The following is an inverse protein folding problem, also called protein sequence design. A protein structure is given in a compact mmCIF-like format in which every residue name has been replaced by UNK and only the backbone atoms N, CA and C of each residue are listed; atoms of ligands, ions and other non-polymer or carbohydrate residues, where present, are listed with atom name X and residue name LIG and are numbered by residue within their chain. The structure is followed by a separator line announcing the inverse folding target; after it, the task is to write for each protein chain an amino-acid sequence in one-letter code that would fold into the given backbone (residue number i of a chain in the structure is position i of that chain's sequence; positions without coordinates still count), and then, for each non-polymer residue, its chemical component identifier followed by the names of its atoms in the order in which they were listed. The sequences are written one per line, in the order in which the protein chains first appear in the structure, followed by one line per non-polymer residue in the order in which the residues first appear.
data_IF_506310960431
#
_entry.id   IF_506310960431
#
_cell.length_a   1.000
_cell.length_b   1.000
_cell.length_c   1.000
_cell.angle_alpha   90.00
_cell.angle_beta   90.00
_cell.angle_gamma   90.00
#
_symmetry.space_group_name_H-M   'P 1'
#
loop_
_entity.id
_entity.type
_entity.pdbx_description
1 polymer ?
#
# COMPACT_ATOMS: atom_id res chain seq x y z
N UNK A 1 9.01 -20.00 14.21
CA UNK A 1 7.20 -19.21 14.86
C UNK A 1 6.93 -18.52 13.57
N UNK A 2 5.91 -18.36 12.55
CA UNK A 2 5.65 -17.25 11.73
C UNK A 2 5.43 -15.86 12.32
N UNK A 3 6.08 -14.82 11.86
CA UNK A 3 5.88 -13.70 12.84
C UNK A 3 4.73 -13.34 12.87
N UNK A 4 3.88 -13.86 11.92
CA UNK A 4 2.92 -13.14 11.42
C UNK A 4 1.74 -14.05 12.82
N UNK A 5 1.52 -14.79 13.58
CA UNK A 5 0.94 -15.37 14.33
C UNK A 5 0.67 -14.34 15.95
N UNK A 6 1.99 -13.65 15.71
CA UNK A 6 2.09 -12.59 17.36
C UNK A 6 1.96 -11.39 16.89
N UNK A 7 0.25 -10.65 17.94
CA UNK A 7 0.36 -9.44 17.47
C UNK A 7 1.22 -7.83 18.03
N UNK A 8 2.05 -8.91 18.90
CA UNK A 8 3.19 -8.11 19.31
C UNK A 8 4.43 -7.21 17.80
N UNK A 9 4.37 -8.12 16.58
CA UNK A 9 4.73 -8.15 15.58
C UNK A 9 3.79 -6.69 14.77
N UNK A 10 2.81 -6.11 15.52
CA UNK A 10 2.11 -5.41 14.78
C UNK A 10 2.08 -3.39 15.73
N UNK A 11 1.89 -2.91 14.22
CA UNK A 11 1.43 -2.13 15.32
C UNK A 11 0.58 -0.68 14.19
N UNK A 12 0.21 0.11 14.39
CA UNK A 12 -0.39 0.75 13.76
C UNK A 12 -0.27 2.29 13.26
N UNK A 13 0.00 2.77 12.19
CA UNK A 13 0.10 4.14 12.02
C UNK A 13 -0.45 5.20 12.10
N UNK A 14 0.06 6.32 11.58
CA UNK A 14 -0.95 7.48 12.38
C UNK A 14 -2.78 7.70 12.33
N UNK A 15 -2.89 7.14 11.14
CA UNK A 15 -4.13 7.03 10.61
C UNK A 15 -5.12 5.99 11.21
N UNK A 16 -4.74 5.08 12.05
CA UNK A 16 -5.28 3.63 12.42
C UNK A 16 -4.86 2.53 11.32
N UNK A 17 -4.37 2.42 10.25
CA UNK A 17 -4.09 1.34 9.24
C UNK A 17 -3.13 0.27 9.94
N UNK A 18 -2.73 -0.77 9.55
CA UNK A 18 -1.75 -1.45 10.38
C UNK A 18 -0.72 -1.62 9.56
N UNK A 19 0.73 -1.88 10.44
CA UNK A 19 1.49 -2.53 9.69
C UNK A 19 2.71 -3.61 10.84
N UNK A 20 2.85 -4.31 9.79
CA UNK A 20 3.92 -5.39 10.13
C UNK A 20 4.81 -5.39 10.26
N UNK A 21 5.67 -5.71 11.32
CA UNK A 21 7.37 -5.85 11.74
C UNK A 21 8.10 -7.04 10.32
N UNK A 22 8.81 -6.46 9.51
CA UNK A 22 9.43 -7.75 8.58
C UNK A 22 11.08 -7.33 9.60
N UNK A 23 11.57 -8.53 9.56
CA UNK A 23 12.78 -8.78 10.23
C UNK A 23 13.87 -8.53 8.61
N UNK A 24 13.29 -8.86 7.10
CA UNK A 24 14.07 -8.66 6.04
C UNK A 24 14.40 -7.42 5.84
N UNK A 25 13.78 -6.45 6.44
CA UNK A 25 14.10 -5.00 6.22
C UNK A 25 14.59 -4.13 7.62
N UNK A 26 13.99 -4.71 9.13
CA UNK A 26 14.13 -3.93 9.89
C UNK A 26 13.41 -2.81 9.74
N UNK A 27 12.33 -3.20 9.37
CA UNK A 27 11.15 -2.21 9.84
C UNK A 27 9.46 -2.63 9.76
N UNK A 28 8.77 -1.93 10.11
CA UNK A 28 7.49 -2.24 10.16
C UNK A 28 7.08 -1.35 8.72
N UNK A 29 6.14 -2.68 7.99
CA UNK A 29 5.83 -2.21 6.86
C UNK A 29 4.28 -2.13 6.38
N UNK A 30 3.75 -1.19 5.72
CA UNK A 30 2.32 -1.12 6.07
C UNK A 30 1.77 -2.09 5.15
N UNK A 31 0.56 -2.81 5.72
CA UNK A 31 -0.09 -4.22 5.45
C UNK A 31 -0.39 -3.73 4.01
N UNK A 32 -1.33 -2.79 3.41
CA UNK A 32 -1.77 -2.73 2.44
C UNK A 32 -1.16 -1.20 1.41
N UNK A 33 -1.36 -1.16 0.23
CA UNK A 33 -1.05 -0.02 -0.47
C UNK A 33 -1.97 1.15 0.35
N UNK A 34 -0.77 2.57 0.29
CA UNK A 34 -1.89 3.46 1.12
C UNK A 34 -2.94 3.73 0.28
N UNK A 35 -4.56 3.90 1.26
CA UNK A 35 -5.41 4.37 1.31
C UNK A 35 -5.68 5.37 1.09
N UNK A 36 -6.82 5.66 0.21
CA UNK A 36 -7.27 7.17 0.03
C UNK A 36 -8.33 7.71 1.59
N UNK A 37 -8.53 6.48 2.05
CA UNK A 37 -8.34 7.05 3.53
C UNK A 37 -7.41 7.77 4.21
N UNK A 38 -6.07 6.96 4.16
CA UNK A 38 -5.00 7.44 4.80
C UNK A 38 -4.91 9.51 4.12
N UNK A 39 -4.86 9.05 3.09
CA UNK A 39 -4.56 10.25 2.55
C UNK A 39 -5.34 11.25 2.78
N UNK A 40 -6.47 11.00 2.44
CA UNK A 40 -7.59 12.35 3.04
C UNK A 40 -7.32 12.31 4.27
N UNK A 41 -6.83 11.49 5.34
CA UNK A 41 -6.26 12.10 6.69
C UNK A 41 -4.99 13.23 6.64
N UNK A 42 -4.26 12.73 5.37
CA UNK A 42 -3.30 14.03 4.92
C UNK A 42 -3.49 15.27 4.75
N UNK A 43 -4.92 15.02 3.47
CA UNK A 43 -5.38 16.48 3.24
C UNK A 43 -6.17 17.44 4.04
N UNK A 44 -6.58 16.64 5.04
CA UNK A 44 -7.43 17.58 6.43
C UNK A 44 -6.46 18.12 6.93
N UNK A 45 -5.15 17.28 7.25
CA UNK A 45 -4.00 18.48 8.09
C UNK A 45 -3.70 19.48 6.98
N UNK A 46 -4.19 19.75 6.29
CA UNK A 46 -2.99 20.63 5.10
C UNK A 46 -1.77 20.84 5.37
N UNK A 47 -1.09 20.01 4.92
CA UNK A 47 0.82 19.83 4.96
C UNK A 47 1.17 21.07 4.19
N UNK A 48 1.21 21.05 3.19
CA UNK A 48 1.08 22.03 1.73
C UNK A 48 0.27 22.65 0.97
N UNK A 49 0.67 23.60 0.16
CA UNK A 49 -0.43 24.15 -0.23
C UNK A 49 -0.66 23.23 -2.23
N UNK A 50 -0.07 22.80 -2.42
CA UNK A 50 -0.34 22.04 -3.98
C UNK A 50 -0.93 21.04 -3.50
N UNK A 51 -1.44 20.36 -2.22
CA UNK A 51 -2.44 19.45 -2.12
C UNK A 51 -3.62 20.39 -1.64
N UNK A 52 -3.93 20.70 -3.04
CA UNK A 52 -5.47 21.41 -3.09
C UNK A 52 -6.66 20.79 -3.09
N UNK A 53 -8.05 20.87 -3.55
CA UNK A 53 -9.22 20.29 -4.07
C UNK A 53 -8.91 19.89 -5.46
N UNK A 54 -8.33 21.04 -6.39
CA UNK A 54 -8.57 20.64 -8.18
C UNK A 54 -7.00 19.10 -8.18
N UNK A 55 -6.13 19.62 -6.97
CA UNK A 55 -5.19 18.67 -7.35
C UNK A 55 -5.86 16.89 -7.20
N UNK A 56 -6.90 17.02 -5.69
CA UNK A 56 -7.46 15.97 -5.88
C UNK A 56 -8.24 15.50 -6.31
N UNK A 57 -9.36 16.39 -7.26
CA UNK A 57 -10.25 16.15 -7.94
C UNK A 57 -9.51 15.25 -9.25
N UNK A 58 -8.18 15.65 -9.62
CA UNK A 58 -7.34 15.47 -10.69
C UNK A 58 -6.98 13.87 -10.32
N UNK A 59 -6.38 13.13 -9.35
CA UNK A 59 -6.38 12.28 -8.57
C UNK A 59 -7.75 11.22 -8.66
N UNK A 60 -9.01 11.44 -8.20
CA UNK A 60 -9.83 11.32 -8.30
C UNK A 60 -10.60 10.61 -9.66
N UNK A 61 -9.92 11.83 -10.75
CA UNK A 61 -10.74 11.44 -12.09
C UNK A 61 -10.04 10.50 -12.31
N UNK A 62 -9.05 9.97 -11.98
CA UNK A 62 -8.27 8.74 -12.75
C UNK A 62 -8.57 7.67 -11.98
N UNK A 63 -8.80 7.56 -10.55
CA UNK A 63 -9.12 6.53 -9.75
C UNK A 63 -10.07 7.29 -8.95
N UNK A 64 -11.57 6.61 -9.01
CA UNK A 64 -12.69 6.99 -8.79
C UNK A 64 -12.73 6.79 -7.07
N UNK A 65 -13.16 7.53 -5.79
CA UNK A 65 -13.49 6.94 -4.49
C UNK A 65 -14.97 5.84 -4.95
N UNK A 66 -14.07 4.67 -3.99
CA UNK A 66 -15.16 3.45 -3.55
C UNK A 66 -14.71 3.88 -1.95
N UNK A 67 -16.43 3.72 -1.34
CA UNK A 67 -17.01 4.10 -0.17
C UNK A 67 -16.97 2.10 0.01
N UNK A 68 -16.24 2.17 1.65
CA UNK A 68 -16.11 0.14 1.95
C UNK A 68 -16.82 0.04 1.89
N UNK A 69 -18.11 -0.26 2.15
CA UNK A 69 -19.46 -1.18 1.51
C UNK A 69 -19.72 -1.47 0.40
N UNK A 70 -19.07 -0.62 -0.46
CA UNK A 70 -19.17 -1.00 -1.83
C UNK A 70 -18.03 -1.25 -2.80
N UNK A 71 -17.19 -1.78 -2.02
CA UNK A 71 -15.72 -2.40 -2.35
C UNK A 71 -16.16 -3.94 -3.02
N UNK A 72 -15.88 -4.33 -3.81
CA UNK A 72 -16.01 -5.54 -4.84
C UNK A 72 -14.75 -5.47 -5.71
N UNK A 73 -14.69 -7.20 -6.02
CA UNK A 73 -13.59 -7.75 -6.71
C UNK A 73 -13.14 -7.04 -8.06
N UNK A 74 -14.09 -6.33 -9.16
CA UNK A 74 -14.18 -5.40 -9.45
C UNK A 74 -13.42 -4.02 -9.24
N UNK A 75 -13.34 -3.53 -8.24
CA UNK A 75 -13.32 -2.01 -8.19
C UNK A 75 -12.46 -1.92 -6.46
N UNK A 76 -11.79 -2.78 -6.17
CA UNK A 76 -11.13 -2.80 -5.26
C UNK A 76 -9.76 -1.74 -4.75
N UNK A 77 -9.23 -1.96 -5.87
CA UNK A 77 -7.79 -1.46 -6.77
C UNK A 77 -8.31 0.21 -6.34
N UNK A 78 -9.24 0.62 -6.28
CA UNK A 78 -9.47 2.08 -6.35
C UNK A 78 -9.72 2.63 -4.84
N UNK A 79 -9.50 1.51 -3.97
CA UNK A 79 -9.78 2.00 -2.70
C UNK A 79 -7.97 2.64 -2.39
N UNK A 80 -7.34 2.47 -3.08
CA UNK A 80 -5.70 2.78 -3.04
C UNK A 80 -5.82 4.15 -3.59
N UNK A 81 -4.46 5.14 -3.27
CA UNK A 81 -4.34 6.33 -3.63
C UNK A 81 -3.35 5.70 -4.81
N UNK A 82 -3.99 6.34 -6.10
CA UNK A 82 -2.74 6.06 -7.14
C UNK A 82 -2.72 7.25 -8.25
N UNK A 83 -2.11 7.50 -9.40
CA UNK A 83 -1.89 8.76 -10.35
C UNK A 83 -1.04 9.49 -9.09
N UNK A 84 -0.17 8.95 -8.65
CA UNK A 84 0.30 10.05 -7.75
C UNK A 84 1.96 10.40 -7.79
N UNK A 85 2.79 11.39 -8.06
CA UNK A 85 4.39 11.04 -7.96
C UNK A 85 5.14 10.79 -6.60
N UNK A 86 6.31 10.46 -6.64
CA UNK A 86 7.28 9.88 -5.87
C UNK A 86 7.43 11.08 -4.92
N UNK A 87 7.40 12.52 -5.23
CA UNK A 87 7.18 13.47 -4.56
C UNK A 87 6.38 13.65 -3.08
N UNK A 88 5.42 13.79 -4.02
CA UNK A 88 3.60 13.35 -3.40
C UNK A 88 3.88 12.53 -2.16
N UNK A 89 4.29 11.03 -2.67
CA UNK A 89 4.33 9.81 -1.72
C UNK A 89 5.11 10.50 -0.55
N UNK A 90 6.21 11.23 -0.61
CA UNK A 90 7.46 11.69 0.08
C UNK A 90 6.99 12.53 0.84
N UNK A 91 6.40 13.15 0.75
CA UNK A 91 5.36 14.44 1.58
C UNK A 91 4.17 13.70 2.51
N UNK A 92 3.76 12.91 1.65
CA UNK A 92 2.66 11.98 2.87
C UNK A 92 3.45 11.34 3.51
N UNK A 93 5.15 10.25 3.47
CA UNK A 93 5.80 9.70 4.26
C UNK A 93 6.12 10.63 5.67
N UNK A 94 6.93 11.98 5.44
CA UNK A 94 7.41 13.14 6.11
C UNK A 94 5.96 13.20 6.70
N UNK A 95 5.32 13.62 6.87
CA UNK A 95 3.68 13.59 7.41
C UNK A 95 3.70 12.70 8.39
N UNK A 96 3.59 11.43 7.98
CA UNK A 96 3.26 10.26 8.84
C UNK A 96 4.18 10.31 9.96
N UNK A 97 5.30 10.85 9.99
CA UNK A 97 6.66 10.67 11.32
C UNK A 97 6.52 11.87 11.54
N UNK A 98 5.57 13.12 11.20
CA UNK A 98 5.55 14.17 11.69
C UNK A 98 5.06 14.08 13.30
N UNK A 99 5.98 14.63 14.27
CA UNK A 99 6.29 14.76 15.98
C UNK A 99 6.31 12.62 16.56
N UNK A 100 6.87 12.27 15.62
CA UNK A 100 7.26 11.21 16.16
C UNK A 100 9.07 10.93 15.90
N UNK A 101 9.55 9.98 16.70
CA UNK A 101 10.84 9.77 16.54
C UNK A 101 11.20 8.83 15.69
N UNK A 102 10.46 8.28 15.24
CA UNK A 102 9.91 7.34 13.92
C UNK A 102 10.35 8.47 12.46
N UNK A 103 10.95 7.43 11.32
CA UNK A 103 11.09 7.68 10.33
C UNK A 103 10.72 7.28 9.30
N UNK A 104 9.32 7.65 8.17
CA UNK A 104 8.73 6.90 7.26
C UNK A 104 9.06 7.17 6.22
N UNK A 105 9.84 6.23 4.95
CA UNK A 105 9.91 6.50 4.04
C UNK A 105 9.52 5.36 2.97
N UNK A 106 9.64 5.93 1.42
CA UNK A 106 9.24 5.24 1.01
C UNK A 106 10.45 3.78 0.84
N UNK A 107 10.33 2.22 0.69
CA UNK A 107 11.29 1.27 0.23
C UNK A 107 11.65 1.73 -1.15
N UNK A 108 12.94 0.72 -0.74
CA UNK A 108 13.99 0.75 -2.16
C UNK A 108 13.33 -0.90 -2.83
N UNK A 109 14.18 -0.58 -4.31
CA UNK A 109 13.78 -2.06 -5.07
C UNK A 109 13.91 -3.22 -4.24
N UNK A 110 15.41 -3.31 -3.53
CA UNK A 110 15.91 -4.82 -2.81
C UNK A 110 14.80 -4.58 -1.62
N UNK A 111 14.27 -3.49 -1.01
CA UNK A 111 14.05 -3.93 0.18
C UNK A 111 12.09 -4.35 0.39
N UNK A 112 11.82 -3.84 -1.14
CA UNK A 112 10.53 -4.10 -1.36
C UNK A 112 10.38 -5.73 -1.73
N UNK A 113 11.12 -6.18 -2.44
CA UNK A 113 11.85 -7.61 -2.88
C UNK A 113 12.00 -8.41 -1.55
N UNK A 114 12.76 -7.69 -0.88
CA UNK A 114 12.98 -8.63 0.58
C UNK A 114 11.94 -9.03 1.13
N UNK A 115 11.41 -7.74 1.78
CA UNK A 115 9.67 -8.11 2.08
C UNK A 115 8.86 -9.03 1.56
N UNK A 116 8.66 -8.60 0.19
CA UNK A 116 8.30 -9.61 -0.99
C UNK A 116 8.51 -11.22 -0.53
N UNK A 117 9.93 -11.38 -1.02
CA UNK A 117 10.29 -13.01 -0.40
C UNK A 117 10.07 -13.17 1.21
N UNK A 118 10.53 -12.83 1.93
CA UNK A 118 10.28 -12.86 3.32
C UNK A 118 8.42 -13.42 4.02
N UNK A 119 7.95 -13.10 2.80
CA UNK A 119 6.30 -13.53 3.26
C UNK A 119 5.87 -14.28 1.87
N UNK A 120 6.63 -14.53 1.06
CA UNK A 120 6.26 -15.22 -0.41
C UNK A 120 5.31 -16.73 0.88
N UNK A 121 5.93 -17.41 0.90
CA UNK A 121 5.38 -18.81 1.85
C UNK A 121 4.48 -18.84 2.79
N UNK A 122 4.87 -17.77 3.47
CA UNK A 122 3.84 -17.14 4.47
C UNK A 122 2.23 -17.43 4.60
N UNK A 123 1.31 -17.94 5.74
CA UNK A 123 0.22 -18.28 5.66
C UNK A 123 -0.85 -16.80 5.49
N UNK A 124 -1.80 -16.39 4.78
CA UNK A 124 -2.54 -15.26 4.96
C UNK A 124 -2.75 -14.70 6.55
N UNK A 125 -2.68 -13.71 6.59
CA UNK A 125 -3.43 -12.71 7.86
C UNK A 125 -4.52 -13.25 7.86
N UNK A 126 -4.73 -14.06 8.99
CA UNK A 126 -5.90 -14.76 9.59
C UNK A 126 -6.78 -13.22 9.76
N UNK A 127 -7.81 -13.08 9.67
CA UNK A 127 -9.40 -11.77 9.63
C UNK A 127 -9.17 -11.85 11.39
N UNK A 128 -8.76 -12.67 12.23
CA UNK A 128 -9.04 -12.45 13.32
C UNK A 128 -7.90 -11.86 13.96
N UNK A 129 -6.88 -11.61 13.32
CA UNK A 129 -5.74 -10.64 13.82
C UNK A 129 -5.87 -9.29 13.97
N UNK A 130 -6.30 -8.64 12.64
CA UNK A 130 -7.09 -7.82 12.83
C UNK A 130 -7.92 -7.12 13.32
N UNK A 131 -8.58 -8.09 14.22
CA UNK A 131 -9.83 -7.85 15.26
C UNK A 131 -9.31 -7.32 16.86
N UNK A 132 -7.85 -8.09 16.95
CA UNK A 132 -7.15 -7.71 18.14
C UNK A 132 -6.08 -6.18 17.94
N UNK A 133 -6.08 -5.87 17.06
CA UNK A 133 -5.67 -4.62 16.75
C UNK A 133 -6.78 -3.78 17.30
N UNK A 134 -6.71 -2.29 18.08
CA UNK A 134 -8.23 -1.96 18.18
C UNK A 134 -8.33 -0.73 16.98
N UNK A 135 -8.47 -1.38 16.20
CA UNK A 135 -8.58 -0.60 14.73
C UNK A 135 -10.36 0.21 15.03
N UNK A 136 -10.42 1.27 14.15
CA UNK A 136 -11.15 2.53 14.15
C UNK A 136 -12.53 1.96 13.12
N UNK A 137 -13.62 2.30 13.41
CA UNK A 137 -14.68 1.69 12.47
C UNK A 137 -14.69 1.44 11.02
N UNK A 138 -13.90 2.67 10.48
CA UNK A 138 -13.89 2.67 9.16
C UNK A 138 -12.88 1.92 8.49
N UNK A 139 -11.75 1.82 9.12
CA UNK A 139 -10.43 1.19 8.57
C UNK A 139 -10.41 0.03 9.23
N UNK A 140 -11.49 -1.04 10.11
CA UNK A 140 -11.77 -2.42 9.45
C UNK A 140 -12.90 -2.70 8.82
N UNK A 141 -14.35 -1.90 8.40
CA UNK A 141 -14.83 -1.99 7.20
C UNK A 141 -14.20 -1.84 6.19
N UNK A 142 -13.03 -1.62 5.71
CA UNK A 142 -12.45 -1.34 4.49
C UNK A 142 -11.52 -2.68 4.39
N UNK A 143 -10.88 -2.85 5.91
CA UNK A 143 -10.08 -4.05 5.32
C UNK A 143 -10.62 -5.68 5.20
N UNK A 144 -12.00 -5.31 5.69
CA UNK A 144 -12.84 -6.88 5.93
C UNK A 144 -13.31 -6.51 4.56
N UNK A 145 -14.09 -5.50 3.45
CA UNK A 145 -14.33 -5.81 2.52
C UNK A 145 -13.47 -5.78 1.33
N UNK A 146 -11.59 -5.69 1.83
CA UNK A 146 -10.69 -5.80 0.87
C UNK A 146 -10.41 -7.46 0.91
N UNK A 147 -10.61 -7.84 2.21
CA UNK A 147 -10.51 -9.39 2.33
C UNK A 147 -11.01 -9.74 1.85
N UNK A 148 -12.86 -9.95 1.52
CA UNK A 148 -13.73 -10.61 0.81
C UNK A 148 -13.22 -10.51 -0.15
N UNK A 149 -12.91 -9.77 -1.03
CA UNK A 149 -13.10 -9.18 -2.48
C UNK A 149 -11.82 -9.83 -3.22
N UNK A 150 -10.54 -10.03 -2.68
CA UNK A 150 -9.22 -10.25 -3.07
C UNK A 150 -9.48 -12.23 -2.90
N UNK A 151 -10.23 -12.25 -1.93
CA UNK A 151 -10.52 -13.73 -1.46
C UNK A 151 -11.04 -14.64 -2.83
N UNK A 152 -12.12 -13.46 -3.57
CA UNK A 152 -13.27 -14.28 -4.46
C UNK A 152 -11.76 -14.49 -5.94
N UNK A 153 -10.84 -13.54 -6.09
CA UNK A 153 -9.54 -13.64 -7.42
C UNK A 153 -9.17 -14.99 -7.48
N UNK A 154 -9.13 -15.63 -6.14
CA UNK A 154 -7.98 -16.52 -6.47
C UNK A 154 -8.33 -17.89 -6.17
N UNK A 155 -9.58 -17.74 -5.91
CA UNK A 155 -9.85 -19.39 -5.72
C UNK A 155 -9.88 -20.20 -4.89
N UNK A 156 -9.35 -19.32 -3.37
CA UNK A 156 -9.59 -20.17 -2.20
C UNK A 156 -8.33 -20.12 -1.86
N UNK A 157 -7.29 -20.20 -2.18
CA UNK A 157 -5.24 -20.18 -1.80
C UNK A 157 -4.97 -19.07 -1.99
N UNK A 158 -4.52 -18.70 -1.00
CA UNK A 158 -3.86 -17.39 -0.84
C UNK A 158 -2.69 -17.58 -0.34
N UNK A 159 -1.89 -16.40 -0.10
CA UNK A 159 -0.76 -16.50 0.75
C UNK A 159 -0.76 -14.99 0.89
N UNK A 160 0.90 -14.83 1.95
CA UNK A 160 0.66 -13.35 2.58
C UNK A 160 0.85 -12.16 1.45
N UNK A 161 1.58 -12.44 0.91
CA UNK A 161 1.44 -11.45 -0.51
C UNK A 161 0.06 -10.83 -0.89
N UNK A 162 -0.68 -11.79 -1.48
CA UNK A 162 -2.23 -11.49 -1.74
C UNK A 162 -3.12 -10.65 -0.85
N UNK A 163 -2.75 -11.13 0.72
CA UNK A 163 -3.26 -10.23 1.66
C UNK A 163 -2.68 -8.97 1.63
N UNK A 164 -1.48 -9.17 1.52
CA UNK A 164 -0.87 -7.71 1.52
C UNK A 164 -0.82 -6.97 0.09
N UNK A 165 -2.12 -7.37 -0.84
CA UNK A 165 -1.85 -6.89 -2.16
C UNK A 165 -0.58 -6.61 -2.60
N UNK A 166 0.14 -7.34 -2.57
CA UNK A 166 1.63 -7.36 -4.02
C UNK A 166 1.00 -7.49 -4.79
N UNK A 167 0.33 -8.73 -4.38
CA UNK A 167 -0.38 -9.29 -6.21
C UNK A 167 -1.58 -8.90 -6.07
N UNK A 168 -2.54 -9.06 -7.32
CA UNK A 168 -3.73 -8.39 -7.97
C UNK A 168 -3.85 -6.86 -7.25
N UNK A 169 -2.24 -6.26 -7.11
CA UNK A 169 -2.80 -5.06 -6.33
C UNK A 169 -3.17 -3.81 -7.13
N UNK A 170 -1.98 -2.98 -7.27
CA UNK A 170 -1.33 -1.60 -7.74
C UNK A 170 0.09 -1.74 -8.09
N UNK A 171 1.10 -0.71 -9.05
CA UNK A 171 1.78 -0.37 -9.05
C UNK A 171 2.25 0.48 -7.43
N UNK A 172 3.45 0.16 -7.19
CA UNK A 172 4.34 0.81 -6.19
C UNK A 172 5.58 1.38 -6.12
N UNK A 173 5.58 2.73 -6.22
CA UNK A 173 6.74 3.46 -6.07
C UNK A 173 7.96 2.87 -5.03
N UNK A 174 9.44 2.77 -6.10
CA UNK A 174 10.17 2.03 -5.06
C UNK A 174 11.04 2.75 -5.65
N UNK A 175 12.27 3.05 -4.88
CA UNK A 175 13.16 3.91 -5.20
C UNK A 175 14.01 2.69 -5.35
N UNK A 176 15.00 3.10 -6.93
CA UNK A 176 16.07 2.55 -7.73
C UNK A 176 17.46 2.74 -7.04
N UNK A 177 17.30 4.09 -7.01
CA UNK A 177 18.35 4.80 -6.77
C UNK A 177 18.21 6.24 -6.05
N UNK A 178 19.47 7.21 -6.13
CA UNK A 178 18.91 8.34 -5.10
C UNK A 178 17.85 9.31 -6.08
N UNK A 179 17.75 9.52 -7.46
CA UNK A 179 16.87 9.96 -8.28
C UNK A 179 15.94 8.97 -8.89
N UNK A 180 16.30 7.91 -8.82
CA UNK A 180 15.56 7.20 -10.02
C UNK A 180 14.19 6.14 -9.27
N UNK A 181 13.47 6.17 -9.70
CA UNK A 181 11.80 5.79 -9.04
C UNK A 181 11.31 4.31 -10.45
N UNK A 182 11.12 3.20 -9.82
CA UNK A 182 10.58 1.85 -10.53
C UNK A 182 8.97 2.15 -10.03
N UNK A 183 8.43 0.84 -10.94
CA UNK A 183 7.09 0.29 -9.96
C UNK A 183 7.02 -0.97 -9.26
N UNK A 184 7.23 -1.21 -7.99
CA UNK A 184 7.25 -2.84 -8.06
C UNK A 184 5.68 -3.22 -7.62
N UNK A 185 5.40 -4.62 -7.50
CA UNK A 185 4.02 -5.54 -7.66
C UNK A 185 3.26 -5.63 -8.95
N UNK A 186 2.32 -6.88 -8.72
CA UNK A 186 1.55 -7.27 -10.16
C UNK A 186 0.31 -6.58 -10.07
N UNK A 187 0.30 -5.47 -10.27
CA UNK A 187 -1.23 -4.95 -10.67
C UNK A 187 -2.47 -5.79 -10.83
N UNK A 188 -3.80 -5.68 -10.48
CA UNK A 188 -5.05 -6.26 -10.68
C UNK A 188 -5.16 -6.29 -13.04
N UNK A 189 -5.79 -6.69 -13.64
CA UNK A 189 -5.15 -6.53 -14.52
C UNK A 189 -6.19 -5.82 -15.67
N UNK A 190 -7.14 -4.97 -15.05
CA UNK A 190 -7.48 -3.65 -15.45
C UNK A 190 -6.97 -2.62 -14.81
N UNK A 191 -5.99 -2.59 -13.91
CA UNK A 191 -4.65 -1.53 -13.26
C UNK A 191 -3.73 -1.72 -14.07
N UNK A 192 -3.52 -1.57 -15.36
CA UNK A 192 -2.73 -1.93 -16.49
C UNK A 192 -1.66 -2.88 -16.03
N UNK A 193 -2.00 -4.10 -15.75
CA UNK A 193 -1.30 -5.31 -16.32
C UNK A 193 -0.42 -5.56 -17.57
N UNK A 194 1.21 -5.51 -16.94
CA UNK A 194 2.19 -6.04 -17.73
C UNK A 194 2.65 -7.22 -17.41
N UNK A 195 3.38 -8.02 -18.24
CA UNK A 195 4.21 -9.50 -17.82
C UNK A 195 5.47 -8.97 -16.88
N UNK A 196 5.06 -8.97 -15.62
CA UNK A 196 6.37 -8.75 -14.60
C UNK A 196 6.84 -10.07 -13.97
N UNK A 197 7.96 -10.05 -14.18
CA UNK A 197 8.31 -11.24 -13.46
C UNK A 197 8.91 -10.59 -11.63
N UNK A 198 7.43 -10.92 -10.90
CA UNK A 198 8.12 -10.42 -9.65
C UNK A 198 9.12 -11.35 -8.80
N UNK A 199 9.51 -12.33 -9.20
CA UNK A 199 10.82 -13.36 -8.67
C UNK A 199 11.82 -13.00 -9.35
N UNK A 200 11.99 -11.93 -10.48
CA UNK A 200 13.34 -11.68 -10.54
C UNK A 200 13.47 -10.18 -9.79
N UNK A 201 12.34 -9.56 -8.99
CA UNK A 201 12.77 -8.40 -8.28
C UNK A 201 12.76 -7.12 -9.20
N UNK A 202 12.68 -7.35 -10.64
CA UNK A 202 13.27 -5.78 -11.18
C UNK A 202 12.21 -5.52 -11.51
N UNK A 203 12.42 -4.17 -10.83
CA UNK A 203 10.95 -3.11 -10.90
C UNK A 203 10.70 -2.92 -12.29
N UNK A 204 9.83 -2.03 -12.83
CA UNK A 204 9.27 -1.24 -14.22
C UNK A 204 9.57 0.03 -13.70
N UNK A 205 10.27 0.46 -14.98
CA UNK A 205 10.73 2.29 -14.94
C UNK A 205 9.42 2.75 -15.58
N UNK A 206 8.62 3.49 -15.25
CA UNK A 206 7.48 4.48 -15.78
C UNK A 206 8.15 4.96 -17.05
N UNK A 207 7.35 5.19 -18.32
CA UNK A 207 8.14 6.16 -19.39
C UNK A 207 8.23 7.60 -18.96
N UNK A 208 7.61 8.13 -18.36
CA UNK A 208 7.24 8.99 -17.58
C UNK A 208 6.86 9.31 -16.46
N UNK A 209 6.99 9.89 -15.22
CA UNK A 209 6.86 10.18 -13.99
C UNK A 209 5.89 11.53 -14.25
N UNK A 210 5.98 11.92 -14.79
CA UNK A 210 5.02 13.62 -15.41
C UNK A 210 4.34 13.62 -16.29
N UNK A 211 3.50 13.60 -16.62
CA UNK A 211 2.50 13.29 -15.78
C UNK A 211 2.08 11.96 -14.47
N UNK A 212 1.95 11.76 -13.49
CA UNK A 212 2.01 10.65 -12.71
C UNK A 212 1.17 9.14 -13.51
N UNK A 213 2.07 8.14 -13.58
CA UNK A 213 1.11 7.20 -14.10
C UNK A 213 -0.52 6.44 -13.34
N UNK A 214 -1.30 6.86 -13.79
CA UNK A 214 -2.69 5.90 -13.13
C UNK A 214 -2.63 4.98 -12.28
N UNK A 215 -2.06 4.21 -12.35
CA UNK A 215 -2.02 2.96 -11.58
C UNK A 215 -0.78 2.78 -10.51
N UNK A 216 0.37 3.54 -10.41
CA UNK A 216 1.18 4.11 -8.87
C UNK A 216 0.44 4.95 -8.03
N UNK A 217 0.84 3.61 -6.55
CA UNK A 217 0.65 4.62 -5.58
C UNK A 217 1.48 3.71 -4.69
N UNK A 218 1.78 3.52 -3.32
CA UNK A 218 2.73 3.15 -2.83
C UNK A 218 2.14 2.49 -1.53
N UNK A 219 3.39 1.67 -0.57
CA UNK A 219 3.44 1.65 0.46
C UNK A 219 4.43 2.12 1.35
N UNK A 220 4.33 2.18 2.84
CA UNK A 220 5.38 2.87 3.41
C UNK A 220 5.91 1.80 4.67
N UNK A 221 7.29 2.33 4.67
CA UNK A 221 8.18 1.80 5.74
C UNK A 221 8.41 2.81 6.74
N UNK A 222 8.54 2.28 8.84
CA UNK A 222 8.37 2.57 9.47
C UNK A 222 9.62 2.35 10.35
N UNK A 223 10.67 3.47 10.73
CA UNK A 223 12.35 2.57 11.26
C UNK A 223 11.79 3.13 12.80
#
# INVERSE_FOLDING_TARGET
MSAFTDTDSFTLDRTGFPMFWSSAVDAYVSCLPITKIQFEYFLSDRPEPHFDEQWYRGVLERSPRVSPGKVRMNNYWHCFITGITPTDAQSFANWCGKNSDDTYELPSSEEWYSIYQSIKTEPTIAGSLYRELALKPRVESLLNQLELSAAKVQGGQRSMPDSLLMREGIFEWVRMKADQWGGAGLPHGEAGGGIINLDAGQPRQPTTIDPAPAFYGFRLLKR
#
